data_IF_615454492063
#
_entry.id   IF_615454492063
#
_cell.length_a   1.000
_cell.length_b   1.000
_cell.length_c   1.000
_cell.angle_alpha   90.00
_cell.angle_beta   90.00
_cell.angle_gamma   90.00
#
_symmetry.space_group_name_H-M   'P 1'
#
loop_
_entity.id
_entity.type
_entity.pdbx_description
1 polymer ?
#
# COMPACT_ATOMS: atom_id res chain seq x y z
N UNK A 1 -0.90 -4.95 7.92
CA UNK A 1 0.49 -5.16 7.91
C UNK A 1 1.15 -6.23 8.69
N UNK A 2 2.25 -6.77 8.42
CA UNK A 2 2.75 -7.65 9.09
C UNK A 2 2.88 -7.38 10.52
N UNK A 3 2.90 -6.51 11.32
CA UNK A 3 2.73 -6.40 12.53
C UNK A 3 1.22 -6.17 13.20
N UNK A 4 0.68 -6.48 12.39
CA UNK A 4 -0.76 -6.43 12.69
C UNK A 4 -1.42 -4.99 13.22
N UNK A 5 -0.74 -4.22 13.88
CA UNK A 5 -0.76 -2.62 14.18
C UNK A 5 -1.71 -1.68 13.06
N UNK A 6 -1.67 -1.53 11.98
CA UNK A 6 -2.40 -1.24 11.17
C UNK A 6 -3.00 -1.82 9.88
N UNK A 7 -3.99 -1.01 9.43
CA UNK A 7 -4.72 -1.39 8.20
C UNK A 7 -4.51 -0.45 6.86
N UNK A 8 -4.49 -0.85 5.69
CA UNK A 8 -4.15 -0.16 4.66
C UNK A 8 -5.66 -0.41 3.88
N UNK A 9 -5.85 0.55 2.84
CA UNK A 9 -7.18 0.46 2.35
C UNK A 9 -6.74 1.26 0.89
N UNK A 10 -6.99 0.42 0.30
CA UNK A 10 -6.94 1.15 -1.55
C UNK A 10 -8.07 1.88 -2.05
N UNK A 11 -7.98 3.59 -2.58
CA UNK A 11 -8.96 3.86 -2.60
C UNK A 11 -8.76 4.43 -4.02
N UNK A 12 -9.43 3.51 -4.95
CA UNK A 12 -9.56 4.13 -6.65
C UNK A 12 -10.02 5.49 -6.81
N UNK A 13 -11.07 6.06 -5.88
CA UNK A 13 -11.82 6.87 -6.55
C UNK A 13 -10.68 8.40 -6.23
N UNK A 14 -9.52 8.46 -5.26
CA UNK A 14 -8.95 9.08 -5.41
C UNK A 14 -7.45 8.88 -5.79
N UNK A 15 -7.46 7.83 -6.40
CA UNK A 15 -5.94 6.78 -6.62
C UNK A 15 -4.88 7.04 -5.51
N UNK A 16 -5.26 6.43 -4.21
CA UNK A 16 -4.45 6.46 -2.98
C UNK A 16 -4.96 5.73 -2.31
N UNK A 17 -3.58 5.48 -1.35
CA UNK A 17 -3.97 4.66 -0.18
C UNK A 17 -3.94 5.28 1.19
N UNK A 18 -5.21 4.62 2.14
CA UNK A 18 -5.54 5.15 3.48
C UNK A 18 -4.89 4.31 4.44
N UNK A 19 -4.13 4.79 5.26
CA UNK A 19 -3.23 4.19 6.28
C UNK A 19 -4.43 4.41 7.98
N UNK A 20 -4.30 3.66 8.47
CA UNK A 20 -5.41 3.61 9.69
C UNK A 20 -4.38 2.26 10.56
N UNK A 21 -4.17 2.83 12.10
CA UNK A 21 -3.74 2.55 13.27
C UNK A 21 -4.88 1.88 14.06
N UNK A 22 -4.99 1.14 14.81
CA UNK A 22 -5.54 -0.44 15.01
C UNK A 22 -5.21 0.29 16.60
N UNK A 23 -6.25 0.94 17.32
CA UNK A 23 -6.21 1.34 18.62
C UNK A 23 -6.07 -0.97 19.99
N UNK A 24 -5.57 -0.87 20.25
CA UNK A 24 -4.54 -2.23 20.78
C UNK A 24 -6.13 -2.77 22.52
N UNK A 25 -6.39 -1.47 22.59
CA UNK A 25 -7.53 -1.37 23.61
C UNK A 25 -9.11 -1.86 22.88
N UNK A 26 -9.58 -1.05 22.18
CA UNK A 26 -11.01 -0.86 21.33
C UNK A 26 -11.29 -1.73 20.00
N UNK A 27 -9.96 -1.77 19.77
CA UNK A 27 -10.15 -1.88 17.85
C UNK A 27 -10.49 -0.95 16.93
N UNK A 28 -11.13 0.10 17.70
CA UNK A 28 -11.06 1.24 16.71
C UNK A 28 -10.08 1.69 15.59
N UNK A 29 -10.35 2.22 14.44
CA UNK A 29 -9.13 2.22 13.75
C UNK A 29 -9.14 4.00 13.45
N UNK A 30 -7.99 4.52 13.52
CA UNK A 30 -7.66 6.08 13.26
C UNK A 30 -7.11 5.80 11.94
N UNK A 31 -7.34 7.11 11.30
CA UNK A 31 -6.70 7.48 9.73
C UNK A 31 -5.26 8.35 10.20
N UNK A 32 -4.31 8.02 9.76
CA UNK A 32 -3.04 8.65 9.94
C UNK A 32 -2.81 9.69 8.74
N UNK A 33 -3.17 8.91 7.57
CA UNK A 33 -2.73 9.56 6.55
C UNK A 33 -3.68 9.28 5.05
N UNK A 34 -3.27 9.79 4.11
CA UNK A 34 -3.68 9.19 2.92
C UNK A 34 -2.47 9.48 2.18
N UNK A 35 -2.02 8.71 0.80
CA UNK A 35 -0.82 8.76 -0.01
C UNK A 35 -0.84 8.70 -1.39
N UNK A 36 -0.60 9.43 -2.30
CA UNK A 36 -0.90 9.05 -3.75
C UNK A 36 0.14 7.25 -4.00
N UNK A 37 -0.95 6.43 -4.80
CA UNK A 37 -0.17 5.85 -5.49
C UNK A 37 0.58 5.77 -6.24
N UNK A 38 0.53 6.71 -6.59
CA UNK A 38 1.21 7.06 -7.87
C UNK A 38 1.08 6.38 -8.80
N UNK A 39 -0.05 6.26 -9.69
CA UNK A 39 -0.90 5.79 -10.79
C UNK A 39 -1.97 5.57 -10.33
N UNK A 40 -3.31 5.24 -11.15
CA UNK A 40 -4.22 5.11 -11.43
C UNK A 40 -5.06 3.93 -11.18
N UNK A 41 -6.00 3.44 -10.40
CA UNK A 41 -6.77 2.44 -10.23
C UNK A 41 -6.26 1.36 -9.28
N UNK A 42 -5.78 1.34 -8.01
CA UNK A 42 -4.67 1.04 -7.11
C UNK A 42 -6.35 -0.26 -6.76
N UNK A 43 -5.65 -1.68 -7.37
CA UNK A 43 -6.70 -2.43 -7.25
C UNK A 43 -5.69 -3.73 -6.40
N UNK A 44 -5.01 -3.77 -6.09
CA UNK A 44 -3.73 -4.96 -5.25
C UNK A 44 -2.97 -4.43 -4.45
N UNK A 45 -2.76 -4.65 -3.50
CA UNK A 45 -1.31 -3.87 -2.90
C UNK A 45 -1.03 -5.35 -1.95
N UNK A 46 -0.01 -5.57 -1.57
CA UNK A 46 0.49 -6.31 -0.79
C UNK A 46 2.06 -5.88 0.26
N UNK A 47 2.30 -6.59 1.04
CA UNK A 47 3.97 -6.69 1.81
C UNK A 47 4.40 -7.62 1.48
N UNK A 48 5.72 -7.15 1.06
CA UNK A 48 6.90 -8.23 0.38
C UNK A 48 7.59 -9.01 1.93
N UNK A 49 8.65 -9.68 1.39
CA UNK A 49 9.03 -10.76 2.69
C UNK A 49 9.83 -9.24 3.14
N UNK A 50 10.53 -8.27 2.31
CA UNK A 50 11.14 -7.05 2.50
C UNK A 50 10.66 -6.12 3.55
N UNK A 51 9.12 -5.99 3.91
CA UNK A 51 8.60 -5.23 4.92
C UNK A 51 8.13 -4.18 4.12
N UNK A 52 8.46 -4.26 2.60
CA UNK A 52 7.88 -3.19 1.76
C UNK A 52 6.37 -3.03 1.31
N UNK A 53 5.56 -2.02 1.08
CA UNK A 53 4.19 -2.22 0.21
C UNK A 53 4.45 -2.10 -1.24
N UNK A 54 3.56 -2.93 -2.08
CA UNK A 54 3.61 -2.96 -3.70
C UNK A 54 2.34 -2.63 -3.35
N UNK A 55 2.17 -1.64 -4.73
CA UNK A 55 0.63 -1.16 -4.89
C UNK A 55 0.88 -1.63 -6.81
N UNK A 56 -0.27 -2.56 -6.78
CA UNK A 56 -0.22 -2.62 -8.71
C UNK A 56 -1.56 -1.75 -9.03
N UNK A 57 -1.28 -0.91 -9.79
CA UNK A 57 -2.26 0.07 -10.34
C UNK A 57 -2.64 -0.12 -12.03
N UNK A 58 -3.60 -0.35 -11.72
CA UNK A 58 -4.46 -1.30 -12.87
C UNK A 58 -4.54 -0.60 -14.50
N UNK A 59 -4.63 0.77 -14.49
CA UNK A 59 -4.64 1.75 -14.98
C UNK A 59 -4.03 2.32 -15.48
N UNK A 60 -2.59 2.72 -14.82
CA UNK A 60 -1.46 3.14 -15.43
C UNK A 60 -0.58 2.09 -15.67
N UNK A 61 -0.81 0.60 -15.43
CA UNK A 61 -0.33 -0.85 -15.73
C UNK A 61 1.06 -0.26 -15.08
N UNK A 62 1.38 -0.11 -13.79
CA UNK A 62 2.32 -0.01 -13.02
C UNK A 62 2.30 -1.02 -11.60
N UNK A 63 3.78 -1.26 -11.12
CA UNK A 63 3.39 -1.49 -9.85
C UNK A 63 4.58 -1.04 -8.85
N UNK A 64 4.44 -0.01 -8.14
CA UNK A 64 4.84 0.71 -6.90
C UNK A 64 5.19 0.37 -5.76
N UNK A 65 6.34 0.28 -5.78
CA UNK A 65 7.60 0.29 -3.97
C UNK A 65 7.22 1.25 -3.36
N UNK A 66 7.30 0.96 -2.04
CA UNK A 66 6.82 1.59 -1.12
C UNK A 66 7.93 1.40 0.27
N UNK A 67 8.32 2.19 1.01
CA UNK A 67 9.12 2.07 1.76
C UNK A 67 7.61 1.69 3.32
N UNK A 68 7.18 1.00 4.44
CA UNK A 68 6.67 1.48 5.36
C UNK A 68 6.87 1.29 6.62
N UNK A 69 6.50 2.58 7.21
CA UNK A 69 7.31 2.88 8.67
C UNK A 69 6.17 2.54 9.29
N UNK A 70 6.37 1.36 10.47
CA UNK A 70 5.75 0.94 10.89
C UNK A 70 5.66 1.58 12.21
N UNK A 71 6.71 2.07 12.55
CA UNK A 71 6.02 2.85 13.95
C UNK A 71 5.13 4.41 13.62
N UNK A 72 4.94 5.28 12.53
CA UNK A 72 4.40 6.18 12.14
C UNK A 72 3.16 5.86 11.50
N UNK A 73 3.48 4.98 10.68
CA UNK A 73 2.34 4.30 9.51
C UNK A 73 2.20 5.11 8.02
N UNK A 74 3.68 5.67 8.04
CA UNK A 74 4.31 6.43 6.45
C UNK A 74 4.64 5.48 5.33
N UNK A 75 3.96 5.73 4.88
CA UNK A 75 3.98 5.21 3.17
C UNK A 75 5.01 6.58 2.39
N UNK A 76 6.33 6.20 1.93
CA UNK A 76 7.35 6.66 1.34
C UNK A 76 7.92 5.65 -0.32
N UNK A 77 7.42 6.59 -1.26
CA UNK A 77 7.73 5.84 -2.26
C UNK A 77 9.19 5.63 -2.29
N UNK A 78 9.89 4.59 -3.20
CA UNK A 78 11.37 3.83 -3.43
C UNK A 78 11.97 4.83 -4.47
N UNK A 79 11.21 4.87 -5.41
CA UNK A 79 11.28 5.59 -6.59
C UNK A 79 11.46 4.06 -7.95
N UNK A 80 11.54 2.51 -6.89
CA UNK A 80 11.26 1.18 -7.63
C UNK A 80 10.33 1.36 -8.61
N UNK A 81 9.70 1.36 -9.90
CA UNK A 81 8.71 1.25 -10.19
C UNK A 81 8.54 -0.14 -11.73
N UNK A 82 7.90 -0.45 -11.40
CA UNK A 82 7.84 -1.73 -12.45
C UNK A 82 6.47 -1.55 -13.81
N UNK A 83 6.84 -1.10 -15.02
CA UNK A 83 6.08 -1.32 -15.62
C UNK A 83 5.40 -2.48 -16.05
N UNK A 84 4.28 -3.01 -16.16
CA UNK A 84 3.68 -4.35 -16.96
C UNK A 84 2.05 -4.03 -17.16
N UNK A 85 1.70 -5.24 -17.96
CA UNK A 85 0.12 -4.96 -18.71
C UNK A 85 -1.09 -5.12 -17.56
N UNK A 86 -1.58 -4.05 -17.04
CA UNK A 86 -3.08 -3.99 -16.08
C UNK A 86 -2.73 -5.39 -15.37
N UNK A 87 -1.94 -4.74 -14.16
CA UNK A 87 -1.58 -5.50 -12.70
C UNK A 87 -2.74 -5.41 -11.86
N UNK A 88 -3.45 -6.91 -12.15
CA UNK A 88 -4.38 -7.27 -11.17
C UNK A 88 -4.02 -8.08 -9.34
N UNK A 89 -2.37 -8.52 -9.61
CA UNK A 89 -2.20 -8.87 -8.46
C UNK A 89 -0.43 -9.27 -8.38
N UNK A 90 0.03 -9.42 -7.23
CA UNK A 90 1.19 -9.35 -6.86
C UNK A 90 1.51 -10.98 -6.62
N UNK A 91 2.78 -11.49 -6.67
CA UNK A 91 3.31 -12.51 -6.21
C UNK A 91 4.77 -12.81 -6.23
N UNK A 92 5.36 -12.86 -4.61
CA UNK A 92 6.45 -12.66 -4.72
C UNK A 92 6.89 -14.44 -4.61
N UNK A 93 7.87 -14.69 -4.90
CA UNK A 93 8.77 -15.94 -5.07
C UNK A 93 9.94 -16.10 -4.10
N UNK A 94 9.66 -17.17 -3.17
CA UNK A 94 10.71 -17.28 -2.05
C UNK A 94 11.90 -17.77 -2.67
#
# INVERSE_FOLDING_TARGET
>A
DPSGQWVLVSNRYTDSMAVYRIDPITGYLKNTGFYPCLGKTPRFFCFGPNGKCYVANEDSDTIIEFDFDSITGQLTPTLNIVQTGSPVCIVFAE
#
